data_IF_777163008060
#
_entry.id   IF_777163008060
#
_cell.length_a   1.000
_cell.length_b   1.000
_cell.length_c   1.000
_cell.angle_alpha   90.00
_cell.angle_beta   90.00
_cell.angle_gamma   90.00
#
_symmetry.space_group_name_H-M   'P 1'
#
loop_
_entity.id
_entity.type
_entity.pdbx_description
1 polymer ?
#
# COMPACT_ATOMS: atom_id res chain seq x y z
N UNK A 1 0.73 -20.30 22.62
CA UNK A 1 -0.69 -19.44 22.34
C UNK A 1 -0.26 -18.77 21.34
N UNK A 2 -0.52 -19.33 19.67
CA UNK A 2 -0.65 -18.23 18.84
C UNK A 2 -2.09 -17.57 18.30
N UNK A 3 -1.55 -16.16 19.32
CA UNK A 3 -2.87 -15.43 19.03
C UNK A 3 -3.12 -14.63 18.16
N UNK A 4 -4.55 -15.00 17.22
CA UNK A 4 -4.86 -14.38 15.97
C UNK A 4 -5.11 -13.14 16.45
N UNK A 5 -4.80 -12.17 15.58
CA UNK A 5 -5.51 -10.38 15.98
C UNK A 5 -6.00 -10.17 15.06
N UNK A 6 -7.52 -10.55 15.02
CA UNK A 6 -8.54 -9.84 14.51
C UNK A 6 -8.22 -7.73 14.20
N UNK A 7 -7.84 -7.27 13.23
CA UNK A 7 -7.34 -5.55 13.19
C UNK A 7 -8.67 -5.83 12.36
N UNK A 8 -8.73 -4.39 13.38
CA UNK A 8 -10.47 -3.52 12.90
C UNK A 8 -9.93 -2.14 12.08
N UNK A 9 -10.67 -2.23 10.98
CA UNK A 9 -10.56 -0.93 10.38
C UNK A 9 -11.58 0.39 10.83
N UNK A 10 -11.51 1.44 11.26
CA UNK A 10 -12.07 2.37 11.79
C UNK A 10 -12.83 2.96 10.85
N UNK A 11 -13.74 3.99 10.48
CA UNK A 11 -14.44 5.17 10.38
C UNK A 11 -13.23 6.27 9.84
N UNK A 12 -12.55 6.58 10.66
CA UNK A 12 -11.20 7.51 10.24
C UNK A 12 -10.48 6.88 9.66
N UNK A 13 -9.86 5.46 9.56
CA UNK A 13 -9.45 4.68 8.32
C UNK A 13 -9.44 5.02 7.10
N UNK A 14 -11.07 4.85 7.02
CA UNK A 14 -11.48 4.37 5.68
C UNK A 14 -11.38 5.68 5.00
N UNK A 15 -12.30 6.91 5.71
CA UNK A 15 -12.01 8.69 5.47
C UNK A 15 -10.45 9.01 5.01
N UNK A 16 -9.49 8.97 5.82
CA UNK A 16 -8.54 9.04 5.67
C UNK A 16 -7.45 8.75 3.99
N UNK A 17 -8.11 6.86 4.08
CA UNK A 17 -7.60 6.53 2.53
C UNK A 17 -8.56 7.08 1.28
N UNK A 18 -9.83 7.64 1.80
CA UNK A 18 -10.23 7.84 0.46
C UNK A 18 -10.01 9.41 0.23
N UNK A 19 -9.33 10.21 1.30
CA UNK A 19 -8.55 11.38 1.10
C UNK A 19 -7.28 10.99 0.56
N UNK A 20 -6.86 10.35 1.15
CA UNK A 20 -5.26 9.49 0.63
C UNK A 20 -5.24 9.52 -1.16
N UNK A 21 -6.17 9.22 -1.69
CA UNK A 21 -6.28 8.50 -3.07
C UNK A 21 -7.12 9.53 -3.65
N UNK A 22 -7.81 10.18 -3.35
CA UNK A 22 -8.67 11.10 -4.28
C UNK A 22 -7.86 12.98 -4.51
N UNK A 23 -7.73 13.33 -2.78
CA UNK A 23 -7.28 14.64 -2.74
C UNK A 23 -6.03 14.10 -1.53
N UNK A 24 -4.68 14.27 -1.61
CA UNK A 24 -3.67 14.41 -0.99
C UNK A 24 -3.61 15.69 -0.42
N UNK A 25 -4.15 16.94 -0.39
CA UNK A 25 -3.86 17.45 0.17
C UNK A 25 -5.04 17.80 1.41
N UNK A 26 -5.93 16.94 1.23
CA UNK A 26 -7.05 17.14 2.45
C UNK A 26 -6.46 15.89 3.37
N UNK A 27 -5.81 14.85 2.72
CA UNK A 27 -5.30 13.66 3.87
C UNK A 27 -4.40 14.19 4.53
N UNK A 28 -3.43 15.44 4.33
CA UNK A 28 -2.34 15.82 4.92
C UNK A 28 -3.10 17.24 5.86
N UNK A 29 -4.40 17.97 5.65
CA UNK A 29 -4.61 18.66 6.03
C UNK A 29 -5.46 18.06 7.43
N UNK A 30 -6.11 17.10 6.96
CA UNK A 30 -7.41 16.50 7.82
C UNK A 30 -7.17 15.28 8.75
N UNK A 31 -5.84 14.73 8.14
CA UNK A 31 -6.28 13.14 8.54
C UNK A 31 -4.37 12.37 9.18
N UNK A 32 -3.84 13.48 8.54
CA UNK A 32 -2.26 12.69 8.49
C UNK A 32 -2.22 12.65 10.32
N UNK A 33 -2.81 14.15 10.97
CA UNK A 33 -2.46 13.93 12.64
C UNK A 33 -2.67 12.96 13.26
N UNK A 34 -4.39 12.94 13.19
CA UNK A 34 -5.02 12.12 13.72
C UNK A 34 -4.60 10.55 13.53
N UNK A 35 -4.05 9.73 12.58
CA UNK A 35 -3.64 9.24 11.90
C UNK A 35 -2.29 8.32 12.74
N UNK A 36 -1.28 9.38 12.88
CA UNK A 36 -0.08 9.79 13.93
C UNK A 36 -0.36 9.16 15.34
N UNK A 37 -1.40 10.04 16.09
CA UNK A 37 -1.93 9.89 17.23
C UNK A 37 -3.03 8.50 17.62
N UNK A 38 -3.36 8.04 16.36
CA UNK A 38 -4.26 6.53 16.21
C UNK A 38 -3.82 5.17 17.50
N UNK A 39 -4.83 5.13 18.26
CA UNK A 39 -4.24 4.14 19.04
C UNK A 39 -4.82 2.38 18.56
N UNK A 40 -4.69 2.40 17.07
CA UNK A 40 -4.54 1.68 16.32
C UNK A 40 -4.05 2.09 14.76
N UNK A 41 -2.62 1.71 14.38
CA UNK A 41 -2.08 2.43 13.62
C UNK A 41 -1.71 1.79 12.94
N UNK A 42 -1.99 0.18 12.87
CA UNK A 42 -1.66 -1.19 11.87
C UNK A 42 -3.15 -0.90 11.11
N UNK A 43 -4.43 -0.41 11.79
CA UNK A 43 -5.77 -0.46 10.69
C UNK A 43 -5.14 0.50 9.37
N UNK A 44 -4.87 1.50 9.65
CA UNK A 44 -4.30 2.30 7.93
C UNK A 44 -3.58 1.23 7.45
N UNK A 45 -2.67 1.25 8.04
CA UNK A 45 -1.76 0.29 6.74
C UNK A 45 -1.64 -0.66 6.38
N UNK A 46 -2.64 -1.61 7.33
CA UNK A 46 -3.31 -2.64 6.55
C UNK A 46 -4.50 -2.44 5.36
N UNK A 47 -5.03 -1.38 5.41
CA UNK A 47 -6.02 -0.82 4.73
C UNK A 47 -5.25 -0.36 3.42
N UNK A 48 -4.41 0.22 3.14
CA UNK A 48 -3.01 0.71 2.65
C UNK A 48 -2.53 -0.63 1.72
N UNK A 49 -1.98 -1.66 2.20
CA UNK A 49 -1.97 -3.28 1.70
C UNK A 49 -2.63 -4.04 1.41
N UNK A 50 -3.80 -3.80 1.73
CA UNK A 50 -5.50 -4.70 0.67
C UNK A 50 -5.50 -3.55 -0.16
N UNK A 51 -5.41 -2.51 -0.65
CA UNK A 51 -5.58 -1.52 -1.63
C UNK A 51 -4.37 -1.90 -2.33
N UNK A 52 -3.74 -2.03 -2.25
CA UNK A 52 -2.53 -1.99 -3.41
C UNK A 52 -2.55 -3.53 -3.70
N UNK A 53 -2.81 -4.48 -2.92
CA UNK A 53 -3.17 -5.89 -3.36
C UNK A 53 -4.04 -5.58 -4.69
N UNK A 54 -5.47 -5.05 -3.89
CA UNK A 54 -6.51 -5.42 -4.82
C UNK A 54 -5.78 -4.77 -6.18
N UNK A 55 -5.28 -3.63 -5.92
CA UNK A 55 -5.15 -2.85 -7.69
C UNK A 55 -4.40 -3.94 -8.70
N UNK A 56 -3.00 -4.70 -7.81
CA UNK A 56 -2.06 -5.21 -8.39
C UNK A 56 -2.70 -6.22 -9.22
N UNK A 57 -3.64 -7.15 -8.14
CA UNK A 57 -4.49 -7.90 -8.79
C UNK A 57 -5.53 -7.67 -9.94
N UNK A 58 -6.10 -6.57 -10.04
CA UNK A 58 -6.43 -6.08 -11.42
C UNK A 58 -5.77 -5.42 -12.38
N UNK A 59 -4.19 -5.04 -11.93
CA UNK A 59 -3.25 -4.53 -13.30
C UNK A 59 -2.89 -5.55 -13.58
N UNK A 60 -2.92 -6.77 -12.99
CA UNK A 60 -1.59 -7.78 -13.60
C UNK A 60 -2.64 -9.29 -13.55
N UNK A 61 -3.75 -9.67 -13.22
CA UNK A 61 -4.39 -10.60 -13.41
C UNK A 61 -3.59 -11.44 -12.62
N UNK A 62 -4.22 -13.13 -12.33
CA UNK A 62 -3.90 -13.88 -11.67
C UNK A 62 -2.87 -14.66 -12.88
N UNK A 63 -1.45 -15.03 -12.43
CA UNK A 63 -0.38 -15.56 -12.79
C UNK A 63 0.40 -14.56 -14.30
N UNK A 64 0.39 -13.61 -13.55
CA UNK A 64 1.14 -12.44 -14.22
C UNK A 64 2.52 -12.92 -13.87
N UNK A 65 3.40 -13.21 -15.57
CA UNK A 65 4.54 -13.27 -15.45
C UNK A 65 5.73 -12.40 -15.01
N UNK A 66 6.68 -12.66 -14.14
CA UNK A 66 7.82 -11.47 -13.49
C UNK A 66 8.42 -10.62 -14.86
N UNK A 67 8.30 -10.96 -16.44
CA UNK A 67 8.75 -9.95 -16.85
C UNK A 67 7.64 -8.59 -17.01
N UNK A 68 6.65 -8.50 -16.92
CA UNK A 68 5.78 -7.78 -16.75
C UNK A 68 5.52 -6.89 -15.77
N UNK A 69 5.74 -7.18 -14.36
CA UNK A 69 6.20 -7.06 -13.10
C UNK A 69 7.36 -5.61 -13.48
N UNK A 70 8.63 -6.40 -13.43
CA UNK A 70 9.66 -5.74 -14.42
C UNK A 70 9.62 -4.63 -15.15
N UNK A 71 8.59 -4.68 -16.09
CA UNK A 71 8.47 -3.85 -17.16
C UNK A 71 8.01 -2.82 -16.59
N UNK A 72 6.81 -2.85 -15.64
CA UNK A 72 5.83 -1.94 -14.83
C UNK A 72 6.89 -1.48 -14.19
N UNK A 73 7.57 -1.64 -13.52
CA UNK A 73 8.35 -0.95 -12.27
C UNK A 73 9.70 0.03 -12.95
N UNK A 74 10.15 -0.78 -14.32
CA UNK A 74 10.90 0.50 -15.00
C UNK A 74 10.21 1.51 -15.68
N UNK A 75 8.96 1.23 -16.49
CA UNK A 75 8.19 2.33 -16.66
C UNK A 75 7.75 3.47 -15.86
N UNK A 76 7.65 3.29 -14.62
CA UNK A 76 6.99 4.26 -13.16
C UNK A 76 8.32 4.78 -12.89
N UNK A 77 9.15 4.00 -12.93
CA UNK A 77 10.82 5.03 -12.99
C UNK A 77 11.23 5.96 -13.83
N UNK A 78 10.63 5.70 -14.59
CA UNK A 78 10.96 6.59 -16.00
C UNK A 78 9.83 7.66 -16.10
N UNK A 79 8.80 7.60 -15.74
CA UNK A 79 7.54 8.47 -15.81
C UNK A 79 7.75 9.74 -14.51
N UNK A 80 8.13 9.12 -13.30
CA UNK A 80 7.96 10.05 -12.13
C UNK A 80 9.09 10.40 -11.79
N UNK A 81 9.51 11.29 -11.12
CA UNK A 81 10.95 11.83 -10.99
C UNK A 81 10.89 11.13 -9.38
N UNK A 82 10.07 11.17 -8.75
CA UNK A 82 9.98 10.69 -7.34
C UNK A 82 10.08 9.11 -7.30
N UNK A 83 9.84 8.58 -8.27
CA UNK A 83 10.16 7.14 -8.89
C UNK A 83 11.50 6.51 -8.57
N UNK A 84 11.84 8.05 -9.82
CA UNK A 84 13.57 7.31 -10.02
C UNK A 84 14.05 6.86 -9.08
N UNK A 85 13.99 7.30 -7.69
CA UNK A 85 14.72 7.16 -6.85
C UNK A 85 14.45 5.61 -5.81
N UNK A 86 13.56 4.93 -6.37
CA UNK A 86 13.22 3.94 -5.85
C UNK A 86 13.71 2.36 -6.20
N UNK A 87 14.28 1.31 -5.01
CA UNK A 87 15.13 0.55 -5.45
C UNK A 87 14.24 -0.41 -6.50
N UNK A 88 14.79 -0.75 -7.67
CA UNK A 88 13.91 -1.51 -8.34
C UNK A 88 13.48 -2.89 -8.01
N UNK A 89 14.53 -3.46 -7.50
CA UNK A 89 14.39 -5.01 -6.99
C UNK A 89 13.27 -5.03 -5.89
N UNK A 90 13.28 -4.27 -5.04
CA UNK A 90 12.57 -4.19 -3.81
C UNK A 90 11.21 -3.63 -4.46
N UNK A 91 11.04 -2.79 -4.97
CA UNK A 91 9.59 -2.30 -5.12
C UNK A 91 9.12 -3.56 -6.29
N UNK A 92 10.21 -4.36 -7.22
CA UNK A 92 9.48 -5.46 -8.26
C UNK A 92 9.00 -6.66 -6.94
N UNK A 93 10.11 -6.80 -6.16
CA UNK A 93 9.21 -7.78 -4.57
C UNK A 93 8.38 -7.53 -4.11
N UNK A 94 8.02 -6.23 -3.63
CA UNK A 94 6.98 -6.14 -3.11
C UNK A 94 5.71 -6.09 -3.52
N UNK A 95 5.67 -6.09 -5.20
CA UNK A 95 4.57 -5.87 -6.30
C UNK A 95 4.05 -7.74 -6.22
N UNK A 96 5.39 -8.42 -6.18
CA UNK A 96 5.15 -9.98 -6.20
C UNK A 96 4.50 -10.39 -5.10
N UNK A 97 5.20 -10.26 -4.04
CA UNK A 97 3.95 -10.76 -2.75
C UNK A 97 2.86 -10.16 -2.73
N UNK A 98 2.08 -8.76 -2.70
CA UNK A 98 1.12 -8.67 -3.14
C UNK A 98 0.21 -9.85 -4.07
N UNK A 99 0.96 -10.13 -4.80
CA UNK A 99 0.45 -11.19 -6.16
C UNK A 99 0.62 -12.65 -5.62
N UNK A 100 0.98 -12.86 -4.34
CA UNK A 100 1.45 -14.00 -4.18
C UNK A 100 2.42 -14.97 -4.82
N UNK A 101 3.33 -14.36 -5.34
CA UNK A 101 4.12 -14.99 -5.79
C UNK A 101 5.53 -16.05 -5.48
N UNK A 102 5.13 -17.34 -5.31
CA UNK A 102 5.44 -18.80 -4.62
C UNK A 102 7.14 -18.39 -4.69
N UNK A 103 8.08 -18.15 -5.62
CA UNK A 103 9.01 -18.23 -5.89
C UNK A 103 10.11 -16.82 -5.34
N UNK A 104 9.22 -16.14 -4.44
CA UNK A 104 9.86 -15.17 -3.59
C UNK A 104 10.23 -15.87 -2.28
N UNK A 105 11.34 -16.17 -2.27
CA UNK A 105 12.37 -16.60 -0.30
C UNK A 105 13.04 -15.70 -0.12
N UNK A 106 12.67 -14.65 -0.01
CA UNK A 106 13.45 -13.25 0.76
C UNK A 106 12.44 -12.73 1.18
N UNK A 107 12.11 -12.68 2.60
CA UNK A 107 11.20 -11.75 3.28
C UNK A 107 11.45 -10.32 2.88
N UNK A 108 9.71 -9.84 3.62
CA UNK A 108 10.19 -7.97 3.29
C UNK A 108 11.53 -7.48 4.53
N UNK A 109 11.72 -6.66 4.46
CA UNK A 109 11.88 -5.85 3.46
C UNK A 109 13.13 -5.83 2.33
N UNK A 110 13.15 -7.16 1.65
CA UNK A 110 13.98 -7.45 1.09
C UNK A 110 15.31 -7.32 0.99
N UNK A 111 15.92 -6.78 2.07
CA UNK A 111 17.37 -6.20 1.93
C UNK A 111 17.32 -5.07 1.79
N UNK A 112 16.40 -4.26 2.12
CA UNK A 112 16.42 -2.72 2.37
C UNK A 112 15.87 -2.33 3.34
N UNK A 113 15.74 -1.08 3.62
CA UNK A 113 14.87 -0.53 4.72
C UNK A 113 13.35 -0.48 4.87
N UNK A 114 12.71 -0.46 6.09
CA UNK A 114 11.06 -0.68 6.30
C UNK A 114 10.69 0.41 5.28
N UNK A 115 11.39 1.86 5.46
CA UNK A 115 11.08 3.30 5.41
C UNK A 115 10.81 3.45 3.33
N UNK A 116 11.87 2.49 2.50
CA UNK A 116 12.27 1.81 1.77
C UNK A 116 10.90 1.77 0.69
N UNK A 117 10.71 0.58 1.49
CA UNK A 117 9.35 -0.35 1.34
C UNK A 117 8.17 0.06 1.34
N UNK A 118 8.09 0.89 2.24
CA UNK A 118 6.47 2.28 2.12
C UNK A 118 6.54 3.16 1.44
N UNK A 119 7.84 3.73 0.87
CA UNK A 119 7.67 4.53 -0.07
C UNK A 119 7.85 4.08 -1.34
N UNK A 120 8.08 2.89 -1.85
CA UNK A 120 8.02 1.71 -3.37
C UNK A 120 6.00 2.08 -3.21
N UNK A 121 5.81 0.76 -1.97
CA UNK A 121 3.81 0.76 -1.87
C UNK A 121 3.16 2.16 -2.08
N UNK A 122 3.75 3.30 -1.49
CA UNK A 122 2.76 4.19 -1.50
C UNK A 122 2.57 5.18 -3.01
N UNK A 123 4.36 4.86 -3.98
CA UNK A 123 4.62 5.16 -4.84
C UNK A 123 3.92 4.57 -6.12
N UNK A 124 3.48 3.13 -5.87
CA UNK A 124 3.20 1.91 -6.44
C UNK A 124 1.21 2.33 -6.36
N UNK A 125 1.23 2.48 -5.17
CA UNK A 125 -0.46 2.55 -4.97
C UNK A 125 -0.70 4.05 -5.59
N UNK A 126 -0.25 4.72 -5.54
CA UNK A 126 -0.97 6.39 -6.37
C UNK A 126 -0.67 6.20 -7.85
N UNK A 127 0.47 5.39 -8.40
CA UNK A 127 0.75 5.07 -9.87
C UNK A 127 -0.47 4.65 -10.23
N UNK A 128 -1.34 3.13 -10.09
CA UNK A 128 -2.52 1.93 -10.15
C UNK A 128 -3.20 3.08 -10.25
N UNK A 129 -3.83 3.67 -8.96
CA UNK A 129 -5.20 4.75 -9.18
C UNK A 129 -4.73 6.05 -9.88
N UNK A 130 -3.81 6.27 -10.37
CA UNK A 130 -3.84 7.46 -11.64
C UNK A 130 -4.20 6.77 -12.79
N UNK A 131 -3.70 5.04 -13.32
CA UNK A 131 -3.51 4.19 -14.39
C UNK A 131 -5.52 3.79 -14.63
N UNK A 132 -5.90 3.49 -13.33
CA UNK A 132 -7.08 3.24 -13.49
C UNK A 132 -7.95 3.81 -13.46
N UNK A 133 -7.77 5.23 -13.34
CA UNK A 133 -8.56 6.48 -13.87
C UNK A 133 -9.79 6.34 -12.52
N UNK A 134 -9.69 6.29 -11.84
CA UNK A 134 -10.62 5.72 -10.57
C UNK A 134 -11.63 7.34 -10.35
N UNK A 135 -12.68 7.78 -10.11
CA UNK A 135 -13.54 8.64 -10.00
C UNK A 135 -14.04 8.40 -8.09
N UNK A 136 -14.43 9.65 -8.10
CA UNK A 136 -14.54 9.05 -6.03
C UNK A 136 -15.63 8.02 -5.94
N UNK A 137 -16.49 7.56 -6.58
CA UNK A 137 -17.48 6.11 -6.93
C UNK A 137 -16.19 4.59 -6.58
N UNK A 138 -15.36 5.21 -7.57
CA UNK A 138 -14.54 3.95 -7.78
C UNK A 138 -13.45 3.73 -6.22
N UNK A 139 -13.18 4.83 -6.07
CA UNK A 139 -12.23 5.03 -4.73
C UNK A 139 -12.87 4.35 -3.27
N UNK A 140 -14.17 4.70 -3.29
CA UNK A 140 -15.39 4.53 -2.30
C UNK A 140 -15.38 2.88 -2.57
N UNK A 141 -15.61 2.85 -3.81
CA UNK A 141 -16.05 0.79 -4.07
C UNK A 141 -14.56 0.00 -3.84
N UNK A 142 -13.06 0.84 -3.44
CA UNK A 142 -11.91 0.52 -3.74
C UNK A 142 -11.28 -0.06 -2.05
N UNK A 143 -12.01 1.17 -1.41
CA UNK A 143 -12.01 1.19 -0.21
C UNK A 143 -12.84 0.66 0.83
N UNK A 144 -14.13 0.64 0.62
CA UNK A 144 -15.00 -0.83 1.00
C UNK A 144 -14.45 -1.79 0.62
N UNK A 145 -13.93 -2.52 -0.46
CA UNK A 145 -13.35 -3.64 -0.58
C UNK A 145 -12.37 -4.50 -0.14
N UNK A 146 -11.43 -3.18 0.42
CA UNK A 146 -9.97 -3.64 0.97
C UNK A 146 -10.28 -3.50 2.29
N UNK A 147 -11.37 -2.52 2.74
CA UNK A 147 -11.67 -2.89 4.53
C UNK A 147 -12.37 -3.94 4.79
N UNK A 148 -13.17 -4.66 3.58
CA UNK A 148 -13.46 -5.84 3.60
C UNK A 148 -12.85 -6.91 3.95
N UNK A 149 -11.49 -6.97 3.17
CA UNK A 149 -10.38 -8.30 3.57
C UNK A 149 -10.15 -7.81 4.36
N UNK A 150 -9.73 -6.66 4.90
CA UNK A 150 -8.60 -6.71 6.12
C UNK A 150 -9.93 -7.29 7.26
N UNK A 151 -10.75 -6.88 7.22
CA UNK A 151 -11.49 -7.89 8.48
C UNK A 151 -12.24 -9.12 8.38
N UNK A 152 -12.12 -9.61 7.21
CA UNK A 152 -12.43 -11.29 6.76
C UNK A 152 -10.87 -11.71 7.42
N UNK A 153 -9.65 -11.11 7.33
CA UNK A 153 -8.85 -11.84 7.57
C UNK A 153 -8.22 -12.20 8.74
N UNK A 154 -7.84 -12.83 9.36
CA UNK A 154 -7.28 -13.59 10.74
C UNK A 154 -5.60 -13.39 10.41
N UNK A 155 -4.92 -12.37 11.00
CA UNK A 155 -3.36 -11.83 10.28
C UNK A 155 -2.48 -12.42 11.84
N UNK A 156 -1.56 -13.12 11.35
CA UNK A 156 -0.72 -13.84 12.21
C UNK A 156 0.37 -12.45 12.91
N UNK A 157 0.10 -12.12 13.79
CA UNK A 157 1.39 -10.83 14.35
C UNK A 157 2.53 -10.51 13.56
N UNK A 158 3.35 -11.46 13.17
CA UNK A 158 4.69 -11.69 12.49
C UNK A 158 4.06 -11.53 11.21
N UNK A 159 3.17 -11.52 10.21
CA UNK A 159 2.72 -11.24 9.08
C UNK A 159 2.57 -10.09 8.82
N UNK A 160 2.35 -8.79 10.03
CA UNK A 160 1.66 -7.96 10.08
C UNK A 160 2.90 -6.61 8.86
N UNK A 161 2.42 -5.99 8.28
CA UNK A 161 3.26 -4.73 7.84
C UNK A 161 3.93 -4.15 8.70
N UNK A 162 5.06 -3.52 8.25
CA UNK A 162 5.62 -2.36 9.08
C UNK A 162 4.88 -1.47 8.87
N UNK A 163 3.86 -0.72 10.51
CA UNK A 163 3.87 0.51 10.41
C UNK A 163 4.20 1.54 9.47
N UNK A 164 3.54 2.33 8.96
CA UNK A 164 4.06 3.47 7.90
C UNK A 164 5.00 4.29 9.06
N UNK A 165 6.56 4.17 8.42
CA UNK A 165 6.99 4.54 9.47
C UNK A 165 6.89 6.83 9.50
N UNK A 166 7.21 7.42 10.49
CA UNK A 166 6.64 9.38 10.98
C UNK A 166 7.40 9.72 9.93
N UNK A 167 8.01 9.42 9.30
CA UNK A 167 9.38 9.83 7.99
C UNK A 167 8.33 9.66 7.11
N UNK A 168 7.88 8.69 6.34
CA UNK A 168 7.03 8.28 5.52
C UNK A 168 5.64 9.31 5.18
N UNK A 169 5.16 9.76 6.43
CA UNK A 169 4.30 10.63 6.63
C UNK A 169 4.50 12.17 7.06
N UNK A 170 5.78 12.63 7.10
CA UNK A 170 6.62 13.34 6.90
C UNK A 170 6.64 13.85 5.23
N UNK A 171 7.30 12.73 4.68
CA UNK A 171 7.26 12.99 3.15
C UNK A 171 6.39 12.81 2.35
N UNK A 172 4.61 12.33 2.79
CA UNK A 172 3.60 12.73 2.20
C UNK A 172 2.87 14.21 2.61
N UNK A 173 3.94 14.90 3.73
CA UNK A 173 3.61 16.45 3.84
C UNK A 173 4.07 17.24 2.85
N UNK A 174 5.13 16.67 2.37
CA UNK A 174 6.24 17.82 1.70
C UNK A 174 6.24 17.15 -0.23
N UNK A 175 5.41 16.82 -0.15
CA UNK A 175 4.69 16.22 -1.93
C UNK A 175 3.46 17.00 -2.60
#
# INVERSE_FOLDING_TARGET
MTGEVKISVSDTHRAAMRAFLGNMEKFVDEYADDLEKDANPVGFSMLTSFTNGILLRRRFGPGCPLPDVVRYVALLRASDESARALDARMTENTIRTHLDDPSLTTPPPFGGRAEEMVESMITVLLSLVAEAGLDDKGIEELVEEAAADVEAHELDPAALPVTVPPEVMELLRQS
#
